data_IF_552122400386
#
_entry.id   IF_552122400386
#
_cell.length_a   1.000
_cell.length_b   1.000
_cell.length_c   1.000
_cell.angle_alpha   90.00
_cell.angle_beta   90.00
_cell.angle_gamma   90.00
#
_symmetry.space_group_name_H-M   'P 1'
#
loop_
_entity.id
_entity.type
_entity.pdbx_description
1 polymer ?
#
# COMPACT_ATOMS: atom_id res chain seq x y z
N UNK A 1 -9.46 -13.74 14.27
CA UNK A 1 -8.90 -12.69 14.15
C UNK A 1 -9.15 -11.40 13.86
N UNK A 2 -8.76 -10.31 15.17
CA UNK A 2 -9.26 -8.82 14.99
C UNK A 2 -8.44 -7.98 14.70
N UNK A 3 -8.71 -7.23 13.91
CA UNK A 3 -8.22 -5.66 13.55
C UNK A 3 -8.60 -4.62 14.19
N UNK A 4 -7.46 -4.41 15.63
CA UNK A 4 -7.89 -3.55 16.28
C UNK A 4 -7.73 -1.88 15.63
N UNK A 5 -8.15 -1.10 15.76
CA UNK A 5 -8.45 0.79 15.43
C UNK A 5 -8.18 1.47 16.84
N UNK A 6 -6.76 1.30 16.90
CA UNK A 6 -6.16 2.45 18.43
C UNK A 6 -6.18 3.87 17.94
N UNK A 7 -6.58 4.52 18.93
CA UNK A 7 -6.28 6.12 19.38
C UNK A 7 -5.48 6.57 20.29
N UNK A 8 -4.53 6.87 19.88
CA UNK A 8 -3.35 7.32 21.60
C UNK A 8 -3.11 5.81 22.55
N UNK A 9 -3.44 4.70 22.36
CA UNK A 9 -3.60 3.24 22.95
C UNK A 9 -4.54 3.27 22.93
N UNK A 10 -5.83 3.56 22.81
CA UNK A 10 -7.46 2.74 23.22
C UNK A 10 -8.25 2.30 22.34
N UNK A 11 -8.75 1.35 22.23
CA UNK A 11 -9.27 0.99 21.53
C UNK A 11 -10.86 1.69 21.21
N UNK A 12 -10.45 2.36 19.88
CA UNK A 12 -11.83 2.93 18.96
C UNK A 12 -13.20 2.26 18.53
N UNK A 13 -12.20 1.13 18.13
CA UNK A 13 -13.01 0.18 17.12
C UNK A 13 -12.29 -1.27 16.76
N UNK A 14 -13.45 -2.05 16.46
CA UNK A 14 -12.40 -3.47 15.89
C UNK A 14 -13.25 -4.09 14.98
N UNK A 15 -12.30 -4.78 13.75
CA UNK A 15 -13.04 -5.43 12.63
C UNK A 15 -12.44 -6.74 12.82
N UNK A 16 -13.52 -7.85 12.70
CA UNK A 16 -13.08 -9.34 12.64
C UNK A 16 -12.63 -9.37 11.02
N UNK A 17 -11.18 -10.15 11.00
CA UNK A 17 -10.28 -10.05 9.77
C UNK A 17 -11.28 -11.22 9.05
N UNK A 18 -12.10 -11.93 9.08
CA UNK A 18 -12.92 -12.73 8.35
C UNK A 18 -13.99 -11.84 7.46
N UNK A 19 -14.15 -10.68 8.04
CA UNK A 19 -14.95 -9.74 7.74
C UNK A 19 -14.18 -8.55 6.75
N UNK A 20 -12.93 -8.85 6.51
CA UNK A 20 -12.37 -7.69 5.82
C UNK A 20 -12.11 -8.82 4.15
N UNK A 21 -12.93 -7.81 3.42
CA UNK A 21 -12.74 -7.99 1.84
C UNK A 21 -12.30 -7.39 1.08
N UNK A 22 -11.32 -6.40 1.20
CA UNK A 22 -10.19 -5.91 1.02
C UNK A 22 -9.60 -5.18 1.90
N UNK A 23 -8.20 -4.79 2.05
CA UNK A 23 -7.21 -3.71 2.34
C UNK A 23 -6.35 -2.83 1.22
N UNK A 24 -7.22 -1.12 1.36
CA UNK A 24 -6.34 -0.34 0.14
C UNK A 24 -5.49 0.06 0.61
N UNK A 25 -4.34 0.29 0.70
CA UNK A 25 -3.21 1.35 0.69
C UNK A 25 -3.01 2.19 0.04
N UNK A 26 -3.60 3.27 0.25
CA UNK A 26 -2.58 4.57 -0.36
C UNK A 26 -2.22 5.11 -0.09
N UNK A 27 -0.66 5.33 -0.84
CA UNK A 27 0.33 6.02 -0.72
C UNK A 27 0.87 7.27 -1.56
N UNK A 28 1.36 7.98 -0.96
CA UNK A 28 1.71 9.58 -1.94
C UNK A 28 2.64 9.11 -3.22
N UNK A 29 3.43 7.96 -2.91
CA UNK A 29 4.92 7.44 -3.99
C UNK A 29 4.19 6.17 -4.01
N UNK A 30 5.52 5.47 -5.10
CA UNK A 30 4.72 3.69 -5.34
C UNK A 30 4.34 3.16 -4.11
N UNK A 31 4.66 3.11 -2.82
CA UNK A 31 4.38 2.28 -1.81
C UNK A 31 5.32 1.84 -1.31
N UNK A 32 6.62 2.31 -1.20
CA UNK A 32 7.71 1.31 -1.32
C UNK A 32 8.25 1.28 -0.17
N UNK A 33 8.16 2.41 0.97
CA UNK A 33 8.05 2.68 2.48
C UNK A 33 6.66 2.53 3.23
N UNK A 34 7.10 2.15 4.39
CA UNK A 34 5.55 2.52 4.84
C UNK A 34 5.38 4.06 5.33
N UNK A 35 6.52 4.73 5.11
CA UNK A 35 6.13 6.17 5.52
C UNK A 35 5.61 6.75 4.31
N UNK A 36 5.13 6.39 3.12
CA UNK A 36 4.30 6.77 2.08
C UNK A 36 3.10 6.49 2.55
N UNK A 37 2.33 6.09 3.20
CA UNK A 37 0.87 5.52 3.84
C UNK A 37 0.68 7.24 3.44
N UNK A 38 -0.66 7.43 2.89
CA UNK A 38 -1.58 8.51 3.27
C UNK A 38 -2.52 7.83 4.00
N UNK A 39 -3.43 6.77 3.61
CA UNK A 39 -4.55 6.17 4.26
C UNK A 39 -4.38 4.68 3.74
N UNK A 40 -5.33 4.32 4.70
CA UNK A 40 -5.85 2.66 4.32
C UNK A 40 -7.27 2.78 4.28
N UNK A 41 -8.08 2.01 3.16
CA UNK A 41 -9.73 1.57 3.61
C UNK A 41 -9.95 0.06 3.84
N UNK A 42 -10.09 -0.53 4.43
CA UNK A 42 -10.35 -1.42 4.67
C UNK A 42 -12.57 -1.48 4.33
N UNK A 43 -12.59 -2.42 3.57
CA UNK A 43 -13.48 -2.83 2.68
C UNK A 43 -14.73 -4.49 3.77
N UNK A 44 -15.69 -3.79 3.78
CA UNK A 44 -16.23 -5.20 4.27
C UNK A 44 -17.64 -5.07 3.58
N UNK A 45 -18.30 -6.49 3.35
CA UNK A 45 -19.87 -6.70 2.86
C UNK A 45 -20.77 -5.18 3.23
N UNK A 46 -20.83 -4.41 4.04
CA UNK A 46 -21.41 -3.19 4.35
C UNK A 46 -20.55 -1.75 4.46
N UNK A 47 -19.79 -2.23 4.91
CA UNK A 47 -19.06 -0.45 4.97
C UNK A 47 -17.69 -0.72 4.06
N UNK A 48 -17.16 0.71 4.72
CA UNK A 48 -15.87 1.10 4.17
C UNK A 48 -14.89 1.89 5.57
N UNK A 49 -13.84 1.39 5.89
CA UNK A 49 -13.43 1.98 7.29
C UNK A 49 -12.25 2.84 6.94
N UNK A 50 -12.21 4.12 6.86
CA UNK A 50 -11.21 4.97 6.28
C UNK A 50 -9.98 4.99 7.60
N UNK A 51 -9.32 4.93 7.15
CA UNK A 51 -7.85 4.78 8.58
C UNK A 51 -6.73 6.02 8.28
N UNK A 52 -5.98 6.69 8.85
CA UNK A 52 -5.00 7.59 8.05
C UNK A 52 -3.98 6.76 8.38
N UNK A 53 -2.76 6.67 8.01
CA UNK A 53 -1.68 6.39 8.44
C UNK A 53 -1.11 6.14 9.62
N UNK A 54 -1.03 7.19 10.33
CA UNK A 54 -0.87 7.11 11.74
C UNK A 54 -1.90 6.11 13.38
N UNK A 55 -2.82 5.18 12.13
CA UNK A 55 -3.19 4.40 12.88
C UNK A 55 -2.34 3.25 13.36
N UNK A 56 -1.58 2.85 12.96
CA UNK A 56 -0.73 1.87 12.85
C UNK A 56 -1.60 0.57 11.98
N UNK A 57 -2.09 1.16 10.88
CA UNK A 57 -2.65 -0.19 10.24
C UNK A 57 -1.47 -0.64 8.87
N UNK A 58 -0.48 0.63 8.61
CA UNK A 58 0.84 -0.20 8.44
C UNK A 58 1.37 -0.52 8.76
N UNK A 59 1.75 -1.02 9.78
CA UNK A 59 2.36 -1.84 11.68
C UNK A 59 1.56 -3.42 11.08
N UNK A 60 0.10 -3.32 11.09
CA UNK A 60 -0.79 -4.08 11.21
C UNK A 60 -0.84 -5.14 9.95
N UNK A 61 -0.60 -4.38 8.76
CA UNK A 61 -0.95 -5.29 7.06
C UNK A 61 0.23 -5.64 7.39
N UNK A 62 1.70 -4.87 7.22
CA UNK A 62 3.14 -5.13 6.38
C UNK A 62 4.07 -6.40 7.70
N UNK A 63 4.05 -5.94 8.87
CA UNK A 63 4.85 -6.42 10.02
C UNK A 63 4.12 -7.58 10.69
N UNK A 64 2.60 -7.54 11.41
CA UNK A 64 2.29 -8.26 12.23
C UNK A 64 1.47 -9.74 11.08
N UNK A 65 1.65 -10.86 11.81
CA UNK A 65 0.84 -11.90 11.17
C UNK A 65 0.75 -12.14 9.51
N UNK A 66 2.23 -11.74 8.84
CA UNK A 66 2.39 -12.23 7.72
C UNK A 66 1.57 -13.19 6.84
N UNK A 67 1.99 -14.13 7.66
CA UNK A 67 1.34 -15.75 7.07
C UNK A 67 -0.48 -15.44 7.10
N UNK A 68 -1.03 -14.79 7.53
CA UNK A 68 -2.14 -14.59 7.47
C UNK A 68 -2.72 -13.42 6.45
N UNK A 69 -1.40 -12.89 5.95
CA UNK A 69 -2.08 -11.72 5.06
C UNK A 69 -1.63 -12.44 3.84
N UNK A 70 -0.46 -12.88 3.61
CA UNK A 70 -0.29 -13.41 2.49
C UNK A 70 -1.75 -14.77 1.98
N UNK A 71 -1.70 -15.43 2.86
CA UNK A 71 -2.90 -16.65 2.79
C UNK A 71 -4.60 -15.86 2.02
N UNK A 72 -5.26 -14.26 2.84
CA UNK A 72 -6.32 -14.15 2.65
C UNK A 72 -6.04 -13.43 1.38
N UNK A 73 -4.92 -12.90 0.77
CA UNK A 73 -4.91 -12.47 -0.34
C UNK A 73 -5.52 -10.96 -0.86
N UNK A 74 -5.80 -10.43 -0.03
CA UNK A 74 -6.75 -8.95 -0.05
C UNK A 74 -6.05 -8.04 0.71
N UNK A 75 -4.84 -7.65 -0.30
CA UNK A 75 -3.54 -6.27 -0.16
C UNK A 75 -3.82 -5.44 -1.13
N UNK A 76 -3.85 -4.51 -1.10
CA UNK A 76 -4.16 -3.58 -2.79
C UNK A 76 -3.70 -2.35 -2.53
N UNK A 77 -2.73 -1.91 -3.71
CA UNK A 77 -1.95 -0.82 -3.04
C UNK A 77 -2.56 0.12 -4.58
N UNK A 78 -2.62 1.37 -4.21
CA UNK A 78 -2.93 2.69 -4.94
C UNK A 78 -2.23 4.30 -4.68
N UNK A 79 -2.17 4.03 -5.97
CA UNK A 79 -0.74 5.60 -5.82
C UNK A 79 -1.96 6.87 -6.54
N UNK A 80 -1.82 7.44 -4.56
CA UNK A 80 -2.78 8.93 -4.72
C UNK A 80 -3.00 9.86 -5.73
N UNK A 81 -1.71 10.28 -6.33
CA UNK A 81 -1.85 10.87 -8.01
C UNK A 81 -2.85 10.26 -8.66
N UNK A 82 -3.46 9.00 -8.92
CA UNK A 82 -4.47 8.72 -9.72
C UNK A 82 -5.84 8.85 -9.29
N UNK A 83 -6.06 9.22 -7.59
CA UNK A 83 -7.10 8.80 -7.21
C UNK A 83 -8.30 10.47 -7.81
N UNK A 84 -9.25 10.14 -8.05
CA UNK A 84 -10.22 10.46 -7.82
C UNK A 84 -11.38 10.43 -5.97
N UNK A 85 -10.28 11.20 -4.85
CA UNK A 85 -11.30 11.45 -4.11
C UNK A 85 -12.22 12.29 -3.85
N UNK A 86 -13.57 12.02 -2.85
CA UNK A 86 -14.63 12.66 -2.66
C UNK A 86 -13.44 13.71 -2.09
N UNK A 87 -14.05 15.28 -1.93
CA UNK A 87 -13.58 15.82 -1.65
C UNK A 87 -13.77 16.30 -0.08
N UNK A 88 -14.56 15.44 0.74
CA UNK A 88 -14.55 14.94 2.17
C UNK A 88 -13.52 14.09 2.59
N UNK A 89 -12.60 13.53 1.45
CA UNK A 89 -11.97 12.34 2.04
C UNK A 89 -10.25 12.73 2.00
N UNK A 90 -10.35 14.12 1.14
CA UNK A 90 -9.38 14.80 0.84
C UNK A 90 -8.26 15.02 1.95
N UNK A 91 -6.75 14.80 1.64
CA UNK A 91 -5.55 14.59 3.14
C UNK A 91 -5.56 15.96 3.93
N UNK A 92 -6.19 17.43 2.64
CA UNK A 92 -5.96 18.87 3.52
C UNK A 92 -7.22 19.36 4.08
N UNK A 93 -8.22 18.63 4.05
CA UNK A 93 -9.29 19.01 4.85
C UNK A 93 -9.51 18.04 6.13
N UNK A 94 -8.75 17.25 6.06
CA UNK A 94 -8.80 16.70 7.57
C UNK A 94 -8.57 17.57 8.51
N UNK A 95 -7.09 18.25 8.89
CA UNK A 95 -7.00 18.88 10.22
C UNK A 95 -7.73 19.83 10.67
N UNK A 96 -8.63 20.20 9.97
CA UNK A 96 -10.03 20.94 10.12
C UNK A 96 -11.21 20.20 11.50
N UNK A 97 -11.47 19.12 11.32
CA UNK A 97 -12.19 17.99 12.36
C UNK A 97 -11.26 17.63 13.18
N UNK A 98 -11.90 17.89 14.59
CA UNK A 98 -11.50 17.46 16.12
C UNK A 98 -11.76 15.84 15.88
N UNK A 99 -11.74 15.03 15.09
CA UNK A 99 -12.08 13.82 14.30
C UNK A 99 -11.28 13.37 13.71
N UNK A 100 -10.80 14.15 13.06
CA UNK A 100 -10.00 13.92 11.52
C UNK A 100 -9.34 12.20 11.73
N UNK A 101 -9.28 11.08 11.63
CA UNK A 101 -8.44 10.23 11.42
C UNK A 101 -9.42 9.19 10.80
N UNK A 102 -10.13 8.59 11.35
CA UNK A 102 -10.73 7.31 11.77
C UNK A 102 -12.41 7.83 10.93
N UNK A 103 -13.08 7.17 10.10
CA UNK A 103 -14.31 7.09 9.44
C UNK A 103 -15.18 5.54 9.45
N UNK A 104 -15.77 5.56 9.40
CA UNK A 104 -16.85 4.58 8.69
C UNK A 104 -17.78 4.87 8.00
N UNK A 105 -17.86 4.35 6.63
CA UNK A 105 -19.15 5.04 5.87
C UNK A 105 -19.64 3.85 5.06
N UNK A 106 -21.37 4.10 5.20
CA UNK A 106 -21.94 2.66 4.34
C UNK A 106 -21.00 2.58 2.93
N UNK A 107 -20.78 0.92 2.75
CA UNK A 107 -20.04 0.49 1.18
C UNK A 107 -20.95 1.49 -0.27
N UNK A 108 -22.39 2.11 0.09
CA UNK A 108 -22.69 2.41 -0.96
C UNK A 108 -21.97 3.92 -1.23
N UNK A 109 -21.41 4.52 -0.54
CA UNK A 109 -20.72 5.77 -0.68
C UNK A 109 -19.52 6.26 -1.05
N UNK A 110 -18.59 4.87 -0.89
CA UNK A 110 -17.49 4.82 -1.59
C UNK A 110 -16.84 3.87 -2.73
N UNK A 111 -18.04 2.50 -2.79
CA UNK A 111 -17.89 1.42 -3.68
C UNK A 111 -17.86 1.93 -5.21
N UNK A 112 -18.31 2.76 -5.44
CA UNK A 112 -18.55 2.92 -6.41
C UNK A 112 -17.04 3.82 -7.14
N UNK A 113 -16.55 4.58 -6.29
CA UNK A 113 -15.54 5.41 -6.87
C UNK A 113 -14.17 4.73 -6.39
N UNK A 114 -14.17 3.78 -5.35
CA UNK A 114 -13.16 2.46 -5.70
C UNK A 114 -13.18 1.74 -6.75
N UNK A 115 -13.76 1.56 -6.98
CA UNK A 115 -14.08 0.39 -8.29
C UNK A 115 -13.10 1.11 -9.54
N UNK A 116 -13.59 2.40 -9.54
CA UNK A 116 -12.56 3.00 -10.78
C UNK A 116 -11.37 3.20 -10.53
N UNK A 117 -10.48 2.50 -9.00
CA UNK A 117 -9.50 3.26 -8.62
C UNK A 117 -8.31 2.32 -9.76
N UNK A 118 -6.90 3.04 -10.05
CA UNK A 118 -6.26 2.17 -10.53
C UNK A 118 -5.48 1.19 -9.63
N UNK A 119 -6.04 0.11 -8.90
CA UNK A 119 -5.63 -0.76 -7.51
C UNK A 119 -4.02 -1.74 -8.33
N UNK A 120 -3.52 -1.74 -7.52
CA UNK A 120 -2.07 -2.94 -7.99
C UNK A 120 -2.69 -3.89 -6.90
N UNK A 121 -2.54 -5.25 -7.06
CA UNK A 121 -2.89 -6.77 -6.51
C UNK A 121 -3.38 -7.53 -6.72
N UNK A 122 -4.14 -8.32 -5.82
CA UNK A 122 -3.45 -8.50 -4.58
C UNK A 122 -2.12 -8.63 -4.17
N UNK A 123 -1.73 -8.20 -3.30
CA UNK A 123 0.09 -8.55 -2.61
C UNK A 123 0.61 -7.90 -1.27
N UNK A 124 1.15 -8.63 -0.84
CA UNK A 124 1.62 -7.66 0.49
C UNK A 124 2.74 -7.03 0.23
N UNK A 125 3.70 -6.37 1.28
CA UNK A 125 4.70 -5.56 1.36
C UNK A 125 5.68 -6.18 0.76
N UNK A 126 6.01 -8.02 1.27
CA UNK A 126 6.78 -8.60 0.83
C UNK A 126 7.20 -9.20 -0.58
N UNK A 127 5.84 -9.27 -0.56
CA UNK A 127 5.69 -9.62 -2.08
C UNK A 127 6.29 -8.98 -3.31
N UNK A 128 5.92 -7.93 -3.30
CA UNK A 128 5.99 -6.36 -4.11
C UNK A 128 7.73 -6.22 -3.54
N UNK A 129 8.05 -6.29 -2.62
CA UNK A 129 9.77 -6.19 -2.43
C UNK A 129 10.28 -7.21 -3.18
N UNK A 130 10.22 -8.14 -3.50
CA UNK A 130 11.03 -9.22 -4.07
C UNK A 130 10.08 -9.43 -5.59
N UNK A 131 9.23 -9.26 -5.93
CA UNK A 131 9.14 -8.52 -7.23
C UNK A 131 9.85 -7.91 -8.10
N UNK A 132 9.98 -6.83 -6.91
CA UNK A 132 10.83 -5.60 -7.33
C UNK A 132 12.26 -5.99 -7.64
N UNK A 133 12.82 -7.14 -6.78
CA UNK A 133 13.89 -7.70 -6.75
C UNK A 133 14.18 -8.27 -8.12
N UNK A 134 12.91 -8.90 -8.31
CA UNK A 134 13.39 -10.18 -9.29
C UNK A 134 13.41 -9.35 -10.76
N UNK A 135 11.98 -7.87 -10.96
CA UNK A 135 12.53 -6.99 -11.89
C UNK A 135 13.57 -6.33 -12.04
N UNK A 136 14.44 -5.90 -10.93
CA UNK A 136 15.74 -5.21 -11.20
C UNK A 136 16.79 -5.92 -11.68
N UNK A 137 16.81 -7.11 -11.07
CA UNK A 137 17.65 -8.11 -11.43
C UNK A 137 17.68 -9.04 -13.13
N UNK A 138 16.46 -8.68 -13.44
CA UNK A 138 16.13 -8.45 -15.12
C UNK A 138 16.60 -7.64 -15.83
N UNK A 139 17.05 -6.71 -15.59
CA UNK A 139 17.32 -5.39 -16.31
C UNK A 139 19.13 -5.13 -16.41
N UNK A 140 19.52 -5.91 -15.32
CA UNK A 140 20.87 -6.26 -15.45
C UNK A 140 22.07 -6.74 -15.82
N UNK A 141 21.33 -7.35 -17.20
CA UNK A 141 22.44 -8.24 -18.24
C UNK A 141 22.14 -8.06 -19.71
N UNK A 142 22.42 -6.21 -19.53
CA UNK A 142 22.90 -6.16 -20.95
C UNK A 142 24.20 -5.16 -20.93
N UNK A 143 25.17 -6.13 -21.78
CA UNK A 143 26.91 -5.57 -22.48
C UNK A 143 27.32 -5.45 -21.14
N UNK A 144 28.11 -6.07 -20.39
CA UNK A 144 29.45 -6.53 -20.12
C UNK A 144 30.79 -7.20 -21.50
N UNK A 145 30.26 -6.79 -22.46
CA UNK A 145 31.16 -8.02 -23.18
C UNK A 145 32.22 -7.02 -24.43
N UNK A 146 31.72 -5.74 -24.83
CA UNK A 146 32.35 -4.92 -25.41
C UNK A 146 33.72 -4.22 -25.38
N UNK A 147 34.06 -4.76 -23.62
CA UNK A 147 35.47 -3.70 -23.39
C UNK A 147 36.63 -4.62 -22.76
N UNK A 148 36.52 -6.37 -23.83
CA UNK A 148 37.81 -6.83 -23.57
C UNK A 148 38.71 -7.00 -24.86
N UNK A 149 38.53 -6.30 -25.83
CA UNK A 149 38.75 -6.04 -27.56
C UNK A 149 39.42 -4.58 -28.09
N UNK A 150 40.27 -4.21 -27.49
CA UNK A 150 40.65 -3.11 -27.78
C UNK A 150 41.70 -2.80 -27.56
N UNK A 151 43.41 -3.08 -27.43
CA UNK A 151 44.42 -2.08 -26.63
C UNK A 151 45.59 -3.48 -26.75
N UNK A 152 46.19 -4.67 -27.80
CA UNK A 152 47.47 -4.38 -27.88
C UNK A 152 48.34 -3.86 -28.94
N UNK A 153 48.91 -3.19 -28.70
CA UNK A 153 49.85 -2.20 -29.32
C UNK A 153 51.02 -1.88 -28.25
N UNK A 154 52.20 -3.23 -28.59
CA UNK A 154 53.58 -3.01 -28.19
C UNK A 154 54.22 -2.18 -29.21
N UNK A 155 54.97 -0.95 -28.02
CA UNK A 155 56.14 -0.24 -29.14
C UNK A 155 56.96 -1.41 -29.93
N UNK A 156 57.59 -1.36 -30.88
CA UNK A 156 58.93 -1.53 -31.26
C UNK A 156 59.42 -0.34 -31.75
N UNK A 157 61.12 -0.69 -31.23
CA UNK A 157 62.38 -0.25 -31.46
C UNK A 157 62.36 1.30 -30.40
#
# INVERSE_FOLDING_TARGET
MDLLILRDGVEVDRVHADDIERVILVNEGPGETPGELLFAIIETAVEHLVLPARSGIAGCVHFERQAFWAARDCIYWVNAHHLALPRRLRPGLWPLRRDAGYLRLPRGELAAQIEHWPTEGPQTWEQRKWDRIARSRLLGRVDMSRQAAGGRDAPRF
#
